data_IF_624934934573
#
_entry.id   IF_624934934573
#
_cell.length_a   1.000
_cell.length_b   1.000
_cell.length_c   1.000
_cell.angle_alpha   90.00
_cell.angle_beta   90.00
_cell.angle_gamma   90.00
#
_symmetry.space_group_name_H-M   'P 1'
#
loop_
_entity.id
_entity.type
_entity.pdbx_description
1 polymer ?
#
# COMPACT_ATOMS: atom_id res chain seq x y z
N UNK A 1 -12.37 18.22 5.50
CA UNK A 1 -10.93 18.71 4.68
C UNK A 1 -9.87 19.66 5.04
N UNK A 2 -9.09 19.25 5.02
CA UNK A 2 -7.77 20.13 5.49
C UNK A 2 -7.17 21.25 4.54
N UNK A 3 -6.30 22.14 5.17
CA UNK A 3 -6.11 23.32 4.30
C UNK A 3 -5.06 22.63 3.56
N UNK A 4 -4.61 22.86 2.42
CA UNK A 4 -3.16 22.26 1.47
C UNK A 4 -2.36 23.69 1.73
N UNK A 5 -2.48 24.90 2.06
CA UNK A 5 -1.75 26.52 2.10
C UNK A 5 -0.64 25.72 2.85
N UNK A 6 0.32 25.84 1.57
CA UNK A 6 1.79 25.78 2.13
C UNK A 6 1.70 27.14 2.87
N UNK A 7 2.47 27.25 3.63
CA UNK A 7 2.87 28.65 5.05
C UNK A 7 4.53 28.79 4.05
N UNK A 8 4.81 30.24 3.17
CA UNK A 8 5.94 30.66 3.57
C UNK A 8 7.23 30.71 4.54
N UNK A 9 7.61 29.76 4.70
CA UNK A 9 9.03 30.20 5.80
C UNK A 9 9.00 29.04 6.56
N UNK A 10 8.00 27.99 6.47
CA UNK A 10 7.68 26.63 7.12
C UNK A 10 8.69 25.79 6.47
N UNK A 11 9.18 25.99 5.30
CA UNK A 11 9.82 24.42 4.62
C UNK A 11 10.71 23.81 5.35
N UNK A 12 11.46 24.32 6.47
CA UNK A 12 12.34 23.22 7.20
C UNK A 12 11.64 22.54 8.36
N UNK A 13 10.77 23.36 9.17
CA UNK A 13 9.46 22.69 10.03
C UNK A 13 8.51 21.74 9.26
N UNK A 14 8.32 21.71 8.08
CA UNK A 14 7.40 20.79 7.48
C UNK A 14 8.34 19.36 7.07
N UNK A 15 9.40 20.03 6.66
CA UNK A 15 10.31 18.66 6.10
C UNK A 15 10.69 17.74 7.45
N UNK A 16 11.10 18.48 8.95
CA UNK A 16 11.21 17.79 10.21
C UNK A 16 9.96 17.10 10.08
N UNK A 17 8.57 17.34 10.18
CA UNK A 17 7.76 17.30 10.52
C UNK A 17 7.18 15.82 10.13
N UNK A 18 7.82 15.62 8.37
CA UNK A 18 7.58 14.67 7.60
C UNK A 18 8.58 13.63 7.86
N UNK A 19 9.63 14.02 8.05
CA UNK A 19 11.05 13.25 8.22
C UNK A 19 10.52 12.34 9.92
N UNK A 20 9.90 13.26 10.31
CA UNK A 20 9.51 12.55 12.34
C UNK A 20 8.38 11.78 11.95
N UNK A 21 7.33 11.96 10.97
CA UNK A 21 5.96 11.13 10.68
C UNK A 21 6.66 9.95 9.92
N UNK A 22 7.66 9.78 9.01
CA UNK A 22 8.40 8.82 8.21
C UNK A 22 8.99 7.99 9.07
N UNK A 23 9.69 8.41 10.54
CA UNK A 23 10.20 7.76 11.20
C UNK A 23 9.26 7.07 11.73
N UNK A 24 7.43 7.77 12.52
CA UNK A 24 6.86 7.08 13.49
C UNK A 24 6.38 5.77 12.67
N UNK A 25 6.09 5.96 11.33
CA UNK A 25 5.68 4.92 10.63
C UNK A 25 6.57 3.56 10.20
N UNK A 26 7.80 4.32 10.38
CA UNK A 26 8.95 2.73 10.74
C UNK A 26 9.31 1.92 12.03
N UNK A 27 8.54 3.04 13.16
CA UNK A 27 8.78 2.49 14.25
C UNK A 27 7.96 2.08 15.07
N UNK A 28 6.81 2.77 14.73
CA UNK A 28 5.32 1.98 15.32
C UNK A 28 4.89 0.78 15.43
N UNK A 29 4.48 0.23 16.73
CA UNK A 29 3.48 -1.13 16.73
C UNK A 29 2.17 -1.25 16.09
N UNK A 30 1.94 0.07 16.57
CA UNK A 30 0.19 0.24 16.27
C UNK A 30 0.05 0.37 14.93
N UNK A 31 -0.98 -0.76 15.13
CA UNK A 31 -1.44 -0.95 13.33
C UNK A 31 -2.00 0.05 13.21
N UNK A 32 -3.22 0.68 13.82
CA UNK A 32 -4.61 1.79 13.87
C UNK A 32 -3.49 3.12 13.95
N UNK A 33 -2.43 3.16 14.10
CA UNK A 33 -1.61 4.31 13.64
C UNK A 33 -0.70 4.27 12.19
N UNK A 34 -0.40 2.91 11.60
CA UNK A 34 0.10 2.80 10.61
C UNK A 34 -0.99 2.97 10.02
N UNK A 35 -2.22 3.02 9.46
CA UNK A 35 -3.16 2.93 8.66
C UNK A 35 -3.53 3.95 8.67
N UNK A 36 -3.44 4.75 10.25
CA UNK A 36 -3.83 6.69 9.63
C UNK A 36 -2.55 7.19 9.05
N UNK A 37 -1.31 7.09 9.27
CA UNK A 37 0.24 7.21 8.64
C UNK A 37 -0.50 7.12 6.95
N UNK A 38 -1.37 5.44 6.58
CA UNK A 38 -1.27 5.46 5.61
C UNK A 38 -2.35 6.18 4.38
N UNK A 39 -3.18 7.05 5.30
CA UNK A 39 -4.13 8.43 4.36
C UNK A 39 -3.05 9.75 4.75
N UNK A 40 -2.37 9.56 5.00
CA UNK A 40 -1.32 11.38 4.82
C UNK A 40 -1.36 11.42 3.87
N UNK A 41 -1.40 13.38 3.44
CA UNK A 41 -1.19 13.61 2.44
C UNK A 41 0.31 13.49 1.64
N UNK A 42 1.43 13.53 2.14
CA UNK A 42 2.84 13.06 1.57
C UNK A 42 2.85 11.83 1.72
N UNK A 43 3.01 11.22 0.10
CA UNK A 43 3.11 10.16 -0.37
C UNK A 43 4.35 9.29 0.00
N UNK A 44 5.11 10.12 0.64
CA UNK A 44 6.65 8.80 1.21
C UNK A 44 6.12 8.86 2.81
N UNK A 45 5.48 9.15 3.29
CA UNK A 45 4.92 8.92 4.25
C UNK A 45 3.83 7.88 3.92
N UNK A 46 2.90 8.04 3.41
CA UNK A 46 2.00 6.78 2.77
C UNK A 46 2.82 5.47 2.57
N UNK A 47 4.02 5.70 1.79
CA UNK A 47 5.26 4.47 1.29
C UNK A 47 5.24 4.42 2.54
N UNK A 48 6.23 4.56 3.49
CA UNK A 48 6.74 4.23 4.63
C UNK A 48 5.78 3.07 5.44
N UNK A 49 4.23 3.60 5.27
CA UNK A 49 3.31 2.98 6.06
C UNK A 49 2.77 1.58 5.72
N UNK A 50 2.93 2.24 3.90
CA UNK A 50 2.18 0.87 2.87
C UNK A 50 3.05 -0.74 3.44
N UNK A 51 4.68 0.17 3.34
CA UNK A 51 5.28 -0.97 3.85
C UNK A 51 5.23 -2.11 5.07
N UNK A 52 4.76 -1.44 6.29
CA UNK A 52 4.83 -1.62 7.17
C UNK A 52 3.06 -2.76 7.58
N UNK A 53 2.68 -2.63 6.07
CA UNK A 53 1.38 -3.50 5.97
C UNK A 53 1.65 -4.70 5.34
N UNK A 54 3.07 -5.28 4.96
CA UNK A 54 3.31 -6.00 4.56
C UNK A 54 3.04 -7.62 5.10
N UNK A 55 2.22 -8.51 4.52
CA UNK A 55 2.09 -9.58 5.38
C UNK A 55 3.29 -10.42 5.79
N UNK A 56 4.48 -9.80 5.31
CA UNK A 56 5.71 -10.53 6.24
C UNK A 56 6.03 -10.10 7.33
N UNK A 57 5.66 -8.24 7.16
CA UNK A 57 5.93 -8.24 8.72
C UNK A 57 4.42 -7.96 9.83
N UNK A 58 3.94 -7.66 9.36
CA UNK A 58 2.16 -8.33 10.10
C UNK A 58 2.36 -9.34 10.87
N UNK A 59 2.33 -10.37 9.84
CA UNK A 59 2.39 -12.04 10.10
C UNK A 59 1.29 -12.07 11.00
N UNK A 60 0.07 -11.89 10.33
CA UNK A 60 -1.28 -12.11 11.03
C UNK A 60 -2.38 -11.38 10.27
N UNK A 61 -3.27 -12.43 10.50
CA UNK A 61 -5.01 -11.74 9.19
C UNK A 61 -5.46 -10.56 9.92
N UNK A 62 -5.27 -9.32 9.37
CA UNK A 62 -5.79 -8.38 10.23
C UNK A 62 -6.66 -7.89 9.32
N UNK A 63 -8.10 -7.92 9.95
CA UNK A 63 -9.29 -7.52 8.37
C UNK A 63 -9.33 -5.61 8.26
N UNK A 64 -8.55 -5.28 9.26
CA UNK A 64 -8.32 -3.74 8.77
C UNK A 64 -7.23 -3.04 7.98
N UNK A 65 -6.08 -4.09 8.01
CA UNK A 65 -4.72 -3.88 7.27
C UNK A 65 -5.30 -4.80 5.82
N UNK A 66 -6.07 -5.21 5.61
CA UNK A 66 -6.26 -6.10 4.21
C UNK A 66 -7.09 -4.92 3.70
N UNK A 67 -8.35 -4.34 4.00
CA UNK A 67 -9.51 -3.14 4.03
C UNK A 67 -8.52 -2.06 3.16
N UNK A 68 -7.62 -2.02 3.85
CA UNK A 68 -7.00 -0.36 3.78
C UNK A 68 -6.23 -0.39 2.79
N UNK A 69 -5.50 -1.72 2.23
CA UNK A 69 -4.60 -2.39 1.50
C UNK A 69 -5.40 -2.30 -0.19
N UNK A 70 -6.80 -3.00 0.08
CA UNK A 70 -7.47 -2.92 -1.05
C UNK A 70 -7.95 -1.27 -1.45
N UNK A 71 -8.25 -0.20 -0.63
CA UNK A 71 -8.70 0.80 -0.32
C UNK A 71 -7.50 1.54 -1.21
N UNK A 72 -6.28 1.18 -1.25
CA UNK A 72 -5.10 2.05 -1.56
C UNK A 72 -4.68 1.65 -3.19
N UNK A 73 -5.19 0.61 -3.71
CA UNK A 73 -5.14 0.05 -5.26
C UNK A 73 -5.27 1.39 -6.01
N UNK A 74 -5.62 2.48 -5.75
CA UNK A 74 -6.02 4.01 -6.92
C UNK A 74 -5.18 4.92 -6.27
N UNK A 75 -4.36 4.47 -5.38
CA UNK A 75 -3.44 6.00 -5.04
C UNK A 75 -2.70 6.39 -6.07
N UNK A 76 -2.77 7.79 -5.85
CA UNK A 76 -2.29 8.54 -6.81
C UNK A 76 -0.38 8.45 -7.05
N UNK A 77 -0.18 8.01 -5.89
CA UNK A 77 1.33 7.90 -6.10
C UNK A 77 1.91 6.50 -6.68
N UNK A 78 2.84 6.00 -7.99
CA UNK A 78 2.76 4.81 -8.75
C UNK A 78 3.75 4.30 -7.61
N UNK A 79 4.71 4.84 -6.85
CA UNK A 79 5.10 3.76 -5.82
C UNK A 79 4.57 2.65 -4.68
N UNK A 80 3.72 3.98 -4.09
CA UNK A 80 2.85 3.25 -3.38
C UNK A 80 1.77 2.33 -4.25
N UNK A 81 1.30 2.28 -5.03
CA UNK A 81 0.60 1.43 -5.91
C UNK A 81 1.18 -0.04 -6.14
N UNK A 82 2.63 0.02 -6.30
CA UNK A 82 3.44 -0.99 -6.55
C UNK A 82 3.76 -1.59 -5.27
N UNK A 83 3.61 -1.23 -4.34
CA UNK A 83 4.18 -1.42 -2.78
C UNK A 83 2.65 -2.49 -2.57
N UNK A 84 1.40 -1.94 -2.68
CA UNK A 84 0.12 -2.05 -2.51
C UNK A 84 -0.26 -3.69 -2.86
N UNK A 85 0.44 -3.26 -4.41
CA UNK A 85 0.48 -4.56 -5.18
C UNK A 85 1.39 -5.86 -4.74
N UNK A 86 2.69 -5.54 -4.25
CA UNK A 86 3.24 -6.53 -3.65
C UNK A 86 2.78 -6.97 -2.28
N UNK A 87 2.42 -6.31 -1.60
CA UNK A 87 1.53 -6.43 -0.12
C UNK A 87 0.43 -7.42 -0.23
N UNK A 88 -0.53 -7.51 -1.37
CA UNK A 88 -1.60 -7.98 -1.55
C UNK A 88 -1.39 -9.67 -2.14
N UNK A 89 -0.04 -9.67 -2.76
CA UNK A 89 0.59 -10.98 -3.42
C UNK A 89 1.63 -11.38 -2.80
N UNK A 90 1.87 -11.14 -1.53
CA UNK A 90 2.96 -11.45 -0.96
C UNK A 90 2.33 -12.80 0.31
N UNK A 91 0.95 -12.55 0.38
CA UNK A 91 0.67 -13.70 1.30
C UNK A 91 -0.84 -13.31 2.11
N UNK A 92 -1.71 -13.13 1.08
CA UNK A 92 -3.12 -12.68 1.48
C UNK A 92 -3.87 -13.99 2.07
N UNK A 93 -4.65 -13.91 2.47
CA UNK A 93 -5.58 -15.01 2.89
C UNK A 93 -6.05 -15.48 1.78
N UNK A 94 -6.73 -16.91 1.51
CA UNK A 94 -7.19 -17.59 0.44
C UNK A 94 -9.03 -17.00 0.99
N UNK A 95 -9.49 -16.70 1.66
CA UNK A 95 -10.82 -15.94 2.36
C UNK A 95 -11.09 -14.32 1.84
N UNK A 96 -9.62 -14.37 1.17
CA UNK A 96 -9.60 -12.58 0.22
C UNK A 96 -9.60 -13.12 -1.51
N UNK A 97 -9.87 -14.41 -1.70
CA UNK A 97 -9.60 -14.10 -3.10
C UNK A 97 -10.04 -13.21 -4.36
N UNK A 98 -11.56 -13.23 -3.77
CA UNK A 98 -12.09 -12.15 -5.04
C UNK A 98 -12.59 -10.87 -4.66
N UNK A 99 -11.55 -10.29 -3.56
CA UNK A 99 -10.94 -9.27 -3.68
C UNK A 99 -9.22 -8.73 -4.23
N UNK A 100 -8.35 -10.31 -3.69
CA UNK A 100 -7.54 -10.12 -4.46
C UNK A 100 -7.44 -9.73 -5.84
N UNK A 101 -8.23 -10.79 -6.86
CA UNK A 101 -8.48 -10.41 -8.16
C UNK A 101 -9.10 -9.46 -8.74
N UNK A 102 -9.71 -8.95 -8.08
CA UNK A 102 -10.45 -7.58 -8.42
C UNK A 102 -9.61 -6.70 -8.51
N UNK A 103 -8.66 -6.58 -7.33
CA UNK A 103 -7.36 -5.57 -7.02
C UNK A 103 -6.71 -6.16 -8.25
N UNK A 104 -6.33 -7.56 -8.89
CA UNK A 104 -5.08 -7.43 -9.88
C UNK A 104 -5.84 -7.17 -11.16
N UNK A 105 -7.02 -7.28 -11.44
CA UNK A 105 -7.85 -6.21 -12.38
C UNK A 105 -7.56 -5.53 -12.95
N UNK A 106 -7.86 -4.54 -11.31
CA UNK A 106 -7.72 -3.21 -11.48
C UNK A 106 -5.83 -2.98 -11.87
N UNK A 107 -4.76 -3.53 -11.51
CA UNK A 107 -3.59 -3.19 -11.60
C UNK A 107 -3.25 -3.75 -13.61
N UNK A 108 -3.92 -4.54 -13.82
CA UNK A 108 -3.32 -4.96 -14.89
C UNK A 108 -4.02 -4.10 -16.06
N UNK A 109 -4.68 -2.79 -15.33
CA UNK A 109 -5.00 -1.48 -16.65
C UNK A 109 -4.39 -0.51 -15.86
N UNK A 110 -3.36 -0.38 -15.04
CA UNK A 110 -3.06 0.63 -14.43
C UNK A 110 -1.77 1.36 -15.64
N UNK A 111 -1.87 2.32 -15.06
CA UNK A 111 -0.69 3.14 -16.42
C UNK A 111 0.40 2.97 -16.23
N UNK A 112 1.40 2.50 -15.01
CA UNK A 112 2.36 1.97 -15.07
C UNK A 112 2.60 0.63 -15.79
N UNK A 113 3.45 0.85 -16.56
CA UNK A 113 3.89 -0.58 -17.18
C UNK A 113 4.43 -1.63 -16.31
N UNK A 114 5.10 -1.43 -15.29
CA UNK A 114 6.32 -2.60 -14.59
C UNK A 114 4.58 -2.85 -13.53
N UNK A 115 3.64 -2.43 -12.74
CA UNK A 115 2.43 -2.49 -12.33
C UNK A 115 1.76 -3.56 -12.96
N UNK A 116 1.54 -3.35 -14.37
CA UNK A 116 0.62 -3.94 -15.59
C UNK A 116 1.18 -5.41 -15.71
N UNK A 117 2.67 -5.09 -15.84
CA UNK A 117 3.50 -6.68 -15.76
C UNK A 117 3.24 -7.23 -14.86
N UNK A 118 3.38 -6.99 -13.74
CA UNK A 118 3.62 -7.88 -12.56
C UNK A 118 2.24 -8.50 -11.88
N UNK A 119 0.97 -7.46 -12.14
CA UNK A 119 -0.81 -8.05 -12.10
C UNK A 119 -0.97 -9.14 -13.28
N UNK A 120 -0.19 -9.05 -14.38
CA UNK A 120 -0.55 -9.85 -15.76
C UNK A 120 0.46 -11.17 -15.42
N UNK A 121 1.42 -11.13 -14.16
CA UNK A 121 1.80 -12.21 -13.98
C UNK A 121 1.06 -13.34 -12.94
N UNK A 122 0.71 -12.39 -12.21
CA UNK A 122 -0.07 -12.69 -11.11
C UNK A 122 -1.09 -13.47 -11.27
N UNK A 123 -1.94 -12.81 -12.34
CA UNK A 123 -3.09 -13.34 -13.32
C UNK A 123 -2.76 -14.63 -13.97
N UNK A 124 -2.12 -14.79 -14.50
CA UNK A 124 -1.75 -15.74 -15.24
C UNK A 124 -1.32 -17.13 -14.20
N UNK A 125 -0.74 -16.57 -13.05
CA UNK A 125 -0.90 -17.47 -12.34
C UNK A 125 -1.53 -18.31 -11.46
N UNK A 126 -2.88 -17.24 -11.48
CA UNK A 126 -4.01 -17.24 -10.76
C UNK A 126 -4.97 -18.55 -11.80
N UNK A 127 -5.02 -18.11 -12.91
CA UNK A 127 -6.15 -18.63 -13.77
C UNK A 127 -4.70 -20.56 -14.38
N UNK A 128 -3.86 -20.19 -14.31
CA UNK A 128 -3.26 -21.51 -14.15
C UNK A 128 -3.10 -22.63 -13.05
N UNK A 129 -2.77 -22.10 -12.18
CA UNK A 129 -2.71 -23.15 -10.43
C UNK A 129 -3.42 -22.88 -9.48
N UNK A 130 -4.59 -21.52 -9.68
CA UNK A 130 -4.91 -21.09 -8.37
C UNK A 130 -4.25 -19.79 -7.48
N UNK A 131 -3.03 -20.14 -7.47
CA UNK A 131 -2.43 -19.59 -6.84
C UNK A 131 -1.75 -17.82 -7.09
N UNK A 132 -2.11 -17.09 -6.40
CA UNK A 132 -1.76 -15.70 -6.57
C UNK A 132 -0.69 -14.79 -5.64
N UNK A 133 -0.16 -15.53 -4.75
CA UNK A 133 0.76 -15.10 -3.68
C UNK A 133 2.19 -15.50 -4.33
N UNK A 134 2.64 -14.65 -5.50
CA UNK A 134 3.82 -15.16 -6.33
C UNK A 134 4.77 -14.10 -6.63
N UNK A 135 4.35 -12.96 -6.01
CA UNK A 135 5.42 -11.62 -5.70
C UNK A 135 6.73 -11.46 -4.57
#
# INVERSE_FOLDING_TARGET
MHSKKAKKGHKESDNEKISDLKRLAQETSDFAEIIELSDHENADVRLQAVKRLCPCRVQRDIDSVWQRLFEMTEDEDTRVRYQVLHNICDGSPDHLESQVVEAMEKFNRDEDKDIRRRAHKVLASYLRTGKWNVL
#
